data_IF_223852435209
#
_entry.id   IF_223852435209
#
_cell.length_a   1.000
_cell.length_b   1.000
_cell.length_c   1.000
_cell.angle_alpha   90.00
_cell.angle_beta   90.00
_cell.angle_gamma   90.00
#
_symmetry.space_group_name_H-M   'P 1'
#
loop_
_entity.id
_entity.type
_entity.pdbx_description
1 polymer ?
#
# COMPACT_ATOMS: atom_id res chain seq x y z
N UNK A 1 -31.94 -34.44 -61.86
CA UNK A 1 -32.99 -33.70 -61.80
C UNK A 1 -32.21 -32.31 -60.97
N UNK A 2 -31.73 -31.34 -61.29
CA UNK A 2 -31.00 -30.44 -60.50
C UNK A 2 -32.28 -29.45 -59.94
N UNK A 3 -32.06 -28.70 -58.83
CA UNK A 3 -32.89 -27.83 -58.66
C UNK A 3 -31.78 -26.45 -58.34
N UNK A 4 -32.22 -25.26 -58.77
CA UNK A 4 -31.42 -23.92 -58.88
C UNK A 4 -31.82 -22.79 -57.70
N UNK A 5 -31.30 -22.70 -56.94
CA UNK A 5 -31.44 -21.44 -55.53
C UNK A 5 -29.97 -21.36 -55.60
N UNK A 6 -29.23 -20.69 -55.82
CA UNK A 6 -27.97 -19.70 -55.41
C UNK A 6 -28.57 -18.26 -54.74
N UNK A 7 -28.41 -18.61 -53.57
CA UNK A 7 -28.96 -17.16 -52.73
C UNK A 7 -27.56 -16.43 -52.77
N UNK A 8 -27.79 -15.04 -53.21
CA UNK A 8 -26.39 -14.05 -53.68
C UNK A 8 -26.73 -13.18 -51.89
N UNK A 9 -25.20 -13.23 -51.33
CA UNK A 9 -25.88 -12.66 -49.85
C UNK A 9 -25.15 -10.95 -50.58
N UNK A 10 -25.51 -9.97 -50.16
CA UNK A 10 -24.99 -8.86 -50.41
C UNK A 10 -23.85 -8.26 -49.47
N UNK A 11 -22.49 -7.93 -50.44
CA UNK A 11 -21.36 -7.61 -49.31
C UNK A 11 -21.36 -6.51 -49.09
N UNK A 12 -21.73 -6.00 -47.87
CA UNK A 12 -21.43 -4.86 -47.09
C UNK A 12 -20.11 -4.67 -47.13
N UNK A 13 -19.63 -3.54 -47.51
CA UNK A 13 -18.29 -3.01 -47.95
C UNK A 13 -18.04 -2.61 -46.33
N UNK A 14 -16.61 -3.12 -45.81
CA UNK A 14 -16.25 -2.68 -44.88
C UNK A 14 -15.78 -1.18 -44.78
N UNK A 15 -16.61 0.13 -44.52
CA UNK A 15 -15.90 1.29 -44.10
C UNK A 15 -14.66 1.51 -43.49
N UNK A 16 -13.45 1.29 -44.07
CA UNK A 16 -12.11 1.56 -43.34
C UNK A 16 -12.28 2.53 -43.01
N UNK A 17 -12.87 3.31 -41.45
CA UNK A 17 -12.17 4.31 -40.95
C UNK A 17 -10.84 4.11 -40.62
N UNK A 18 -9.86 5.41 -41.68
CA UNK A 18 -8.31 5.10 -41.41
C UNK A 18 -8.67 6.36 -40.06
N UNK A 19 -8.20 6.10 -38.66
CA UNK A 19 -8.32 6.64 -37.52
C UNK A 19 -6.51 6.58 -38.16
N UNK A 20 -6.32 8.38 -38.36
CA UNK A 20 -4.72 8.39 -38.61
C UNK A 20 -4.40 8.85 -36.82
N UNK A 21 -3.32 8.16 -36.81
CA UNK A 21 -2.88 8.06 -34.77
C UNK A 21 -2.62 9.59 -34.80
N UNK A 22 -2.76 10.84 -34.05
CA UNK A 22 -2.44 11.74 -33.77
C UNK A 22 -0.53 11.90 -32.79
N UNK A 23 -0.05 11.89 -33.48
CA UNK A 23 1.34 11.93 -33.38
C UNK A 23 1.43 13.32 -32.08
N UNK A 24 1.94 13.31 -31.29
CA UNK A 24 1.98 13.71 -30.04
C UNK A 24 2.89 14.27 -29.68
N UNK A 25 3.03 15.62 -30.39
CA UNK A 25 4.67 16.74 -30.18
C UNK A 25 5.27 16.20 -29.16
N UNK A 26 7.08 16.10 -29.18
CA UNK A 26 7.33 16.17 -28.16
C UNK A 26 7.34 17.08 -26.83
N UNK A 27 7.76 16.83 -26.11
CA UNK A 27 7.51 17.62 -24.89
C UNK A 27 9.33 18.32 -24.61
N UNK A 28 9.08 19.28 -24.84
CA UNK A 28 10.60 20.49 -24.86
C UNK A 28 10.24 20.89 -23.37
N UNK A 29 11.34 21.13 -22.23
CA UNK A 29 11.20 21.53 -21.18
C UNK A 29 12.09 22.88 -20.96
N UNK A 30 11.49 23.63 -20.24
CA UNK A 30 11.90 25.37 -19.81
C UNK A 30 12.60 25.09 -19.10
N UNK A 31 13.50 25.91 -19.02
CA UNK A 31 14.29 25.84 -17.57
C UNK A 31 13.51 26.73 -16.40
N UNK A 32 13.60 26.37 -15.19
CA UNK A 32 12.92 26.92 -14.00
C UNK A 32 13.61 27.98 -13.66
N UNK A 33 12.89 28.61 -13.83
CA UNK A 33 13.04 30.48 -13.30
C UNK A 33 12.81 30.78 -11.65
N UNK A 34 12.89 31.71 -11.42
CA UNK A 34 12.62 31.44 -9.97
C UNK A 34 11.08 31.63 -9.23
N UNK A 35 10.45 32.25 -10.11
CA UNK A 35 9.08 32.23 -10.15
C UNK A 35 8.61 30.65 -10.45
N UNK A 36 8.79 30.15 -11.05
CA UNK A 36 8.40 28.50 -11.45
C UNK A 36 9.07 27.85 -10.13
N UNK A 37 10.92 28.16 -9.60
CA UNK A 37 11.00 28.08 -8.16
C UNK A 37 10.16 27.94 -7.51
N UNK A 38 9.64 29.06 -6.80
CA UNK A 38 8.37 29.62 -6.11
C UNK A 38 7.28 28.16 -5.76
N UNK A 39 6.87 28.10 -7.13
CA UNK A 39 5.55 27.67 -7.48
C UNK A 39 6.12 26.23 -7.13
N UNK A 40 6.93 25.53 -7.44
CA UNK A 40 7.14 24.14 -7.25
C UNK A 40 7.34 24.07 -5.75
N UNK A 41 8.00 24.86 -5.24
CA UNK A 41 7.76 24.88 -3.53
C UNK A 41 6.62 24.76 -3.06
N UNK A 42 5.64 25.62 -3.29
CA UNK A 42 4.14 25.87 -3.11
C UNK A 42 3.62 24.29 -3.37
N UNK A 43 3.91 24.18 -4.45
CA UNK A 43 3.30 22.86 -5.45
C UNK A 43 3.36 21.21 -4.09
N UNK A 44 4.93 22.03 -3.48
CA UNK A 44 5.21 20.43 -3.06
C UNK A 44 4.31 20.45 -1.57
N UNK A 45 4.56 21.99 -1.27
CA UNK A 45 4.45 22.16 0.07
C UNK A 45 2.77 21.76 0.12
N UNK A 46 1.83 21.68 -0.92
CA UNK A 46 0.33 21.61 -0.56
C UNK A 46 0.47 19.97 -0.87
N UNK A 47 1.12 18.99 -1.75
CA UNK A 47 1.18 17.65 -1.69
C UNK A 47 1.33 17.19 -0.53
N UNK A 48 2.53 17.76 0.71
CA UNK A 48 2.73 17.30 2.13
C UNK A 48 1.38 17.72 2.98
N UNK A 49 0.72 18.62 2.66
CA UNK A 49 -0.13 19.16 3.75
C UNK A 49 -1.45 18.43 3.40
N UNK A 50 -1.60 18.14 2.03
CA UNK A 50 -2.99 16.99 1.47
C UNK A 50 -2.65 15.57 2.14
N UNK A 51 -1.28 15.00 2.27
CA UNK A 51 -0.93 13.97 2.80
C UNK A 51 -1.09 13.75 3.91
N UNK A 52 -0.57 14.70 4.54
CA UNK A 52 -0.85 14.87 6.00
C UNK A 52 -2.01 14.70 6.87
N UNK A 53 -2.55 15.61 5.94
CA UNK A 53 -4.14 15.41 6.37
C UNK A 53 -5.07 14.33 6.36
N UNK A 54 -4.68 13.53 5.11
CA UNK A 54 -5.46 12.21 4.92
C UNK A 54 -4.88 11.63 5.98
N UNK A 55 -3.46 11.15 6.35
CA UNK A 55 -3.34 10.27 7.46
C UNK A 55 -3.74 10.72 8.99
N UNK A 56 -4.19 12.00 8.93
CA UNK A 56 -4.69 12.41 10.19
C UNK A 56 -6.10 11.66 10.39
N UNK A 57 -7.03 12.21 9.07
CA UNK A 57 -8.26 11.84 8.85
C UNK A 57 -8.35 10.32 9.08
N UNK A 58 -7.55 9.25 8.69
CA UNK A 58 -7.46 8.16 9.00
C UNK A 58 -7.28 7.53 9.96
N UNK A 59 -6.35 8.00 10.82
CA UNK A 59 -6.11 8.07 12.50
C UNK A 59 -7.18 8.37 12.61
N UNK A 60 -7.69 9.24 12.82
CA UNK A 60 -9.65 9.85 13.57
C UNK A 60 -10.18 8.75 13.31
N UNK A 61 -10.41 8.51 11.98
CA UNK A 61 -11.30 7.26 11.59
C UNK A 61 -11.38 5.89 12.43
N UNK A 62 -10.25 5.66 11.75
CA UNK A 62 -9.87 3.92 12.55
C UNK A 62 -10.07 4.01 13.70
N UNK A 63 -9.88 4.86 14.69
CA UNK A 63 -9.61 4.99 16.01
C UNK A 63 -11.39 4.63 16.86
N UNK A 64 -12.03 5.11 15.78
CA UNK A 64 -13.72 4.74 15.64
C UNK A 64 -14.31 3.39 15.76
N UNK A 65 -13.19 3.05 14.81
CA UNK A 65 -13.64 1.19 14.32
C UNK A 65 -13.38 0.24 15.66
N UNK A 66 -13.58 0.97 16.97
CA UNK A 66 -14.01 -0.44 17.68
C UNK A 66 -14.63 -2.08 17.72
N UNK A 67 -15.69 -2.08 17.22
CA UNK A 67 -16.13 -2.85 16.74
C UNK A 67 -15.56 -3.92 15.32
N UNK A 68 -14.36 -3.25 14.74
CA UNK A 68 -13.61 -3.75 13.56
C UNK A 68 -13.37 -5.81 13.60
N UNK A 69 -13.12 -5.87 15.32
CA UNK A 69 -12.64 -7.30 15.63
C UNK A 69 -13.70 -8.22 15.51
N UNK A 70 -15.08 -8.09 15.66
CA UNK A 70 -16.10 -8.82 15.32
C UNK A 70 -16.44 -8.91 14.47
N UNK A 71 -16.08 -8.30 13.28
CA UNK A 71 -16.37 -8.05 11.64
C UNK A 71 -15.73 -9.21 10.76
N UNK A 72 -14.39 -9.69 11.57
CA UNK A 72 -13.70 -10.50 11.08
C UNK A 72 -14.10 -11.57 11.55
N UNK A 73 -14.44 -12.93 10.52
CA UNK A 73 -14.67 -14.48 10.97
C UNK A 73 -14.33 -14.89 11.81
N UNK A 74 -14.45 -15.63 12.85
CA UNK A 74 -14.02 -16.25 14.10
C UNK A 74 -12.65 -16.52 13.35
N UNK A 75 -13.14 -18.11 12.77
CA UNK A 75 -12.20 -18.77 11.80
C UNK A 75 -11.18 -18.17 11.03
N UNK A 76 -10.91 -17.22 10.48
CA UNK A 76 -10.04 -16.19 9.88
C UNK A 76 -8.93 -16.20 11.18
N UNK A 77 -9.39 -15.84 12.69
CA UNK A 77 -8.72 -15.41 13.47
C UNK A 77 -7.43 -16.03 13.74
N UNK A 78 -7.39 -17.43 13.50
CA UNK A 78 -6.30 -18.46 14.08
C UNK A 78 -5.09 -17.71 12.94
N UNK A 79 -5.13 -17.24 12.19
CA UNK A 79 -4.14 -17.11 11.03
C UNK A 79 -3.14 -18.60 10.40
N UNK A 80 -2.76 -17.83 9.64
CA UNK A 80 -1.58 -18.90 9.01
C UNK A 80 -0.81 -19.79 9.88
N UNK A 81 0.27 -20.77 10.08
CA UNK A 81 1.04 -21.48 11.18
C UNK A 81 2.20 -21.04 10.38
N UNK A 82 2.54 -20.68 9.09
CA UNK A 82 3.67 -20.79 8.17
C UNK A 82 4.10 -19.00 8.06
N UNK A 83 3.36 -18.21 7.70
CA UNK A 83 3.58 -16.69 7.83
C UNK A 83 1.93 -15.84 8.06
N UNK A 84 2.07 -14.82 8.67
CA UNK A 84 1.29 -13.79 8.85
C UNK A 84 0.50 -13.72 7.31
N UNK A 85 -1.15 -13.51 7.84
CA UNK A 85 -2.39 -13.53 6.71
C UNK A 85 -2.70 -12.53 6.61
N UNK A 86 -3.39 -11.89 5.05
CA UNK A 86 -3.86 -10.50 5.07
C UNK A 86 -5.36 -11.29 4.19
N UNK A 87 -6.16 -10.71 4.82
CA UNK A 87 -7.75 -10.86 4.58
C UNK A 87 -8.61 -9.30 4.13
N UNK A 88 -8.96 -9.19 3.06
CA UNK A 88 -9.24 -8.03 2.17
C UNK A 88 -11.10 -8.08 2.82
N UNK A 89 -10.97 -6.84 3.91
CA UNK A 89 -12.44 -6.56 4.38
C UNK A 89 -13.03 -5.46 2.88
N UNK A 90 -12.47 -4.60 2.53
CA UNK A 90 -12.89 -4.17 1.59
C UNK A 90 -12.18 -3.41 0.39
N UNK A 91 -11.98 -3.31 -1.21
CA UNK A 91 -11.35 -2.84 -1.36
C UNK A 91 -12.04 -1.78 -2.56
N UNK A 92 -11.49 -0.80 -2.49
CA UNK A 92 -12.24 0.52 -3.85
C UNK A 92 -12.48 0.48 -5.00
N UNK A 93 -13.16 0.00 -5.71
CA UNK A 93 -13.48 -0.22 -7.48
C UNK A 93 -12.74 0.36 -8.54
N UNK A 94 -12.55 2.13 -7.93
CA UNK A 94 -11.48 2.67 -8.46
C UNK A 94 -10.21 2.85 -8.32
N UNK A 95 -9.89 1.62 -6.99
CA UNK A 95 -7.97 1.28 -6.81
C UNK A 95 -7.41 2.20 -6.03
N UNK A 96 -8.59 3.19 -5.10
CA UNK A 96 -7.71 4.34 -4.64
C UNK A 96 -7.38 3.92 -3.30
N UNK A 97 -8.04 2.88 -2.65
CA UNK A 97 -7.25 2.03 -1.27
C UNK A 97 -7.89 0.65 -1.43
N UNK A 98 -7.67 -0.26 -0.78
CA UNK A 98 -7.82 -1.53 -0.03
C UNK A 98 -7.52 -1.63 2.19
N UNK A 99 -8.98 -1.88 2.41
CA UNK A 99 -8.95 -2.69 3.89
C UNK A 99 -8.43 -3.83 4.15
N UNK A 100 -7.59 -3.81 4.84
CA UNK A 100 -7.18 -6.06 5.23
C UNK A 100 -7.26 -6.36 6.91
N UNK A 101 -7.45 -7.24 7.05
CA UNK A 101 -7.14 -7.56 8.30
C UNK A 101 -5.86 -8.38 8.48
N UNK A 102 -4.69 -7.99 9.16
CA UNK A 102 -3.53 -9.00 9.24
C UNK A 102 -3.34 -9.44 10.67
N UNK A 103 -3.08 -10.52 10.89
CA UNK A 103 -3.38 -11.64 11.59
C UNK A 103 -2.08 -12.21 11.79
N UNK A 104 -1.12 -12.19 13.11
CA UNK A 104 0.02 -12.46 13.27
C UNK A 104 0.52 -13.59 14.40
N UNK A 105 0.25 -14.53 13.72
CA UNK A 105 0.69 -15.74 15.17
C UNK A 105 2.28 -15.30 15.78
N UNK A 106 2.70 -15.82 16.93
CA UNK A 106 3.92 -15.73 17.32
C UNK A 106 4.98 -15.86 16.67
N UNK A 107 6.01 -15.08 16.58
CA UNK A 107 7.48 -15.20 16.20
C UNK A 107 6.92 -14.81 14.34
N UNK A 108 5.91 -14.21 14.13
CA UNK A 108 5.77 -13.91 12.77
C UNK A 108 6.09 -12.54 12.45
N UNK A 109 6.58 -12.19 11.80
CA UNK A 109 7.18 -10.91 11.44
C UNK A 109 7.19 -10.58 9.42
N UNK A 110 6.67 -9.41 9.21
CA UNK A 110 6.88 -8.86 8.07
C UNK A 110 8.44 -9.10 7.68
N UNK A 111 9.22 -8.45 6.54
CA UNK A 111 10.91 -8.10 6.36
C UNK A 111 10.53 -7.03 6.63
N UNK A 112 12.05 -6.19 6.58
CA UNK A 112 12.24 -4.64 6.88
C UNK A 112 11.69 -3.84 5.46
N UNK A 113 10.95 -2.86 5.69
CA UNK A 113 10.56 -2.27 4.60
C UNK A 113 9.88 -0.93 5.21
N UNK A 114 10.24 0.08 3.86
CA UNK A 114 9.61 1.09 3.66
C UNK A 114 7.92 0.99 3.30
N UNK A 115 6.84 2.37 2.55
CA UNK A 115 6.58 2.11 1.61
C UNK A 115 6.10 2.86 0.37
N UNK A 116 5.64 2.31 -0.42
CA UNK A 116 5.31 2.84 -1.97
C UNK A 116 3.91 3.29 -1.85
N UNK A 117 3.66 3.35 -0.84
CA UNK A 117 1.83 4.57 -0.98
C UNK A 117 2.01 4.72 0.65
N UNK A 118 0.65 5.19 0.86
CA UNK A 118 -0.14 5.95 2.62
C UNK A 118 -0.17 4.45 3.29
N UNK A 119 -0.23 4.35 4.60
CA UNK A 119 -0.80 3.18 5.29
C UNK A 119 -1.12 3.88 6.59
N UNK A 120 -2.52 3.22 7.25
CA UNK A 120 -2.80 3.75 8.29
C UNK A 120 -3.09 2.11 8.98
N UNK A 121 -2.35 1.84 9.77
CA UNK A 121 -2.86 0.60 10.63
C UNK A 121 -3.42 0.59 12.17
N UNK A 122 -4.54 -0.45 12.88
CA UNK A 122 -4.87 0.11 13.79
C UNK A 122 -5.15 -1.51 14.72
N UNK A 123 -4.10 -1.78 16.09
CA UNK A 123 -3.87 -2.81 16.84
C UNK A 123 -5.52 -3.38 17.08
N UNK A 124 -5.84 -4.63 17.07
CA UNK A 124 -7.18 -5.08 17.08
C UNK A 124 -7.31 -6.01 18.76
N UNK A 125 -6.08 -7.33 18.29
CA UNK A 125 -6.28 -7.83 19.48
C UNK A 125 -4.41 -8.39 19.59
N UNK A 126 -4.33 -8.58 20.89
CA UNK A 126 -2.57 -9.37 21.26
C UNK A 126 -1.70 -7.91 21.00
N UNK A 127 -0.31 -8.01 21.12
CA UNK A 127 0.54 -6.71 21.06
C UNK A 127 1.45 -7.41 19.63
N UNK A 128 1.83 -5.88 19.09
CA UNK A 128 2.79 -6.31 18.21
C UNK A 128 4.31 -5.56 18.53
N UNK A 129 5.36 -5.94 17.75
CA UNK A 129 6.51 -5.19 18.25
C UNK A 129 6.87 -4.78 16.70
N UNK A 130 6.76 -3.30 16.83
CA UNK A 130 7.31 -2.68 15.72
C UNK A 130 8.61 -2.02 15.98
N UNK A 131 9.89 -2.24 15.09
CA UNK A 131 11.14 -2.22 14.68
C UNK A 131 11.35 -1.36 13.67
N UNK A 132 11.66 0.10 14.42
CA UNK A 132 12.11 1.41 13.66
C UNK A 132 13.99 1.54 13.22
N UNK A 133 14.26 2.03 11.70
CA UNK A 133 15.41 1.93 10.95
C UNK A 133 15.36 3.14 10.98
N UNK A 134 16.48 3.95 10.31
CA UNK A 134 16.72 4.70 9.58
C UNK A 134 17.62 4.31 7.72
N UNK A 135 17.51 4.72 6.87
CA UNK A 135 18.18 4.50 5.56
C UNK A 135 19.16 4.88 5.64
N UNK A 136 20.11 4.47 5.19
CA UNK A 136 21.45 4.59 5.28
C UNK A 136 22.01 4.75 3.55
N UNK A 137 22.02 5.85 2.71
CA UNK A 137 22.31 6.16 1.59
C UNK A 137 23.34 5.87 0.66
N UNK A 138 24.78 5.54 1.69
CA UNK A 138 26.09 5.36 1.78
C UNK A 138 26.11 3.46 1.29
N UNK A 139 25.41 3.07 2.15
CA UNK A 139 25.43 1.57 2.62
C UNK A 139 24.12 1.11 1.79
N UNK A 140 23.28 1.95 1.58
CA UNK A 140 21.92 1.23 1.11
C UNK A 140 21.43 0.01 1.51
N UNK A 141 21.24 0.65 3.01
CA UNK A 141 21.19 -0.22 4.01
C UNK A 141 20.34 0.70 5.51
N UNK A 142 19.40 -0.59 5.90
CA UNK A 142 18.39 0.05 6.98
C UNK A 142 18.65 -0.33 7.89
N UNK A 143 19.44 0.75 8.73
CA UNK A 143 20.06 0.94 10.21
C UNK A 143 18.89 0.81 11.84
N UNK A 144 19.13 -0.54 12.78
CA UNK A 144 17.88 -0.60 13.41
C UNK A 144 18.09 0.93 14.40
N UNK A 145 17.10 1.44 14.93
CA UNK A 145 17.04 2.23 15.92
C UNK A 145 16.23 2.70 16.76
N UNK A 146 15.48 1.21 16.99
CA UNK A 146 14.70 0.91 17.96
C UNK A 146 13.76 0.17 17.75
N UNK A 147 12.44 -0.64 18.88
CA UNK A 147 11.32 -0.53 18.81
C UNK A 147 10.64 -0.18 19.77
N UNK A 148 9.44 -0.35 19.73
CA UNK A 148 8.02 -0.39 20.41
C UNK A 148 6.92 -1.23 20.35
N UNK A 149 6.08 -1.74 21.64
CA UNK A 149 5.43 -2.12 21.57
C UNK A 149 4.02 -1.52 21.74
N UNK A 150 2.71 -2.54 20.87
CA UNK A 150 1.92 -1.56 20.33
C UNK A 150 0.73 -2.45 20.35
N UNK A 151 -0.15 -2.00 21.35
CA UNK A 151 -1.32 -2.56 21.98
C UNK A 151 -2.69 -2.30 21.37
N UNK A 152 -3.88 -3.03 21.42
CA UNK A 152 -5.25 -2.90 21.19
C UNK A 152 -5.27 -1.22 21.22
N UNK A 153 -5.89 -0.93 20.19
CA UNK A 153 -6.27 0.64 20.38
C UNK A 153 -4.78 1.53 19.64
N UNK A 154 -3.69 0.87 19.59
CA UNK A 154 -2.25 1.68 19.00
C UNK A 154 -2.60 1.75 17.97
N UNK A 155 -2.32 3.24 17.17
CA UNK A 155 -2.68 3.35 15.68
C UNK A 155 -1.13 4.20 15.05
N UNK A 156 -1.04 4.11 13.61
CA UNK A 156 0.24 4.07 13.46
C UNK A 156 -0.32 4.41 12.18
N UNK A 157 0.42 5.52 11.53
CA UNK A 157 0.13 6.14 9.99
C UNK A 157 1.85 6.00 9.41
N UNK A 158 2.22 5.90 7.85
CA UNK A 158 3.27 5.75 7.01
C UNK A 158 2.89 6.37 6.07
N UNK A 159 4.40 7.69 5.35
CA UNK A 159 3.58 8.29 3.94
C UNK A 159 4.66 7.20 3.09
N UNK A 160 4.32 7.42 1.76
CA UNK A 160 5.79 6.58 0.88
C UNK A 160 6.94 7.31 0.84
N UNK A 161 7.68 6.15 0.38
CA UNK A 161 9.22 6.07 0.90
C UNK A 161 10.13 5.61 2.07
N UNK A 162 11.34 5.93 2.66
CA UNK A 162 12.18 5.39 3.18
C UNK A 162 11.90 6.14 4.31
N UNK A 163 11.30 7.46 4.79
CA UNK A 163 11.46 8.02 5.93
C UNK A 163 10.94 7.17 7.02
N UNK A 164 10.00 6.49 7.08
CA UNK A 164 9.66 5.23 8.33
C UNK A 164 9.48 4.17 7.68
N UNK A 165 10.88 3.72 8.05
CA UNK A 165 11.28 2.16 7.66
C UNK A 165 11.07 1.49 8.54
N UNK A 166 9.80 0.53 9.19
CA UNK A 166 9.66 -0.52 9.75
C UNK A 166 9.72 -1.90 9.61
N UNK A 167 9.96 -2.87 10.49
CA UNK A 167 9.83 -4.41 10.87
C UNK A 167 8.34 -4.45 11.35
N UNK A 168 7.04 -4.75 11.36
CA UNK A 168 6.63 -4.98 12.37
C UNK A 168 5.80 -6.76 12.64
N UNK A 169 5.81 -7.21 13.54
CA UNK A 169 5.31 -8.27 13.95
C UNK A 169 4.87 -8.66 15.34
N UNK A 170 4.74 -9.98 15.22
CA UNK A 170 4.19 -10.65 16.99
C UNK A 170 5.46 -11.50 17.46
N UNK A 171 6.07 -10.40 18.53
CA UNK A 171 6.73 -11.49 19.59
C UNK A 171 6.76 -11.95 20.78
N UNK A 172 4.92 -12.24 20.69
CA UNK A 172 4.45 -12.62 21.83
C UNK A 172 4.12 -14.25 21.78
N UNK A 173 3.27 -14.56 22.46
CA UNK A 173 2.98 -15.82 22.38
C UNK A 173 1.33 -16.04 22.18
N UNK A 174 0.65 -15.50 21.97
CA UNK A 174 -0.66 -14.97 21.60
C UNK A 174 -0.66 -14.48 20.35
N UNK A 175 -2.00 -14.65 19.98
CA UNK A 175 -2.03 -14.11 18.25
C UNK A 175 -2.68 -12.70 18.44
N UNK A 176 -2.16 -11.97 17.36
CA UNK A 176 -2.03 -10.57 17.31
C UNK A 176 -2.92 -10.44 16.09
N UNK A 177 -3.70 -9.08 15.99
CA UNK A 177 -4.67 -8.85 14.86
C UNK A 177 -4.77 -7.32 14.62
N UNK A 178 -4.36 -6.74 13.47
CA UNK A 178 -4.33 -6.05 13.01
C UNK A 178 -5.10 -5.26 11.57
N UNK A 179 -5.88 -4.59 11.75
CA UNK A 179 -6.64 -4.04 10.76
C UNK A 179 -5.76 -2.73 9.78
N UNK A 180 -5.37 -2.79 8.62
CA UNK A 180 -4.83 -1.81 7.77
C UNK A 180 -5.31 -1.51 6.37
N UNK A 181 -5.28 -0.10 5.91
CA UNK A 181 -6.06 0.99 4.93
C UNK A 181 -4.60 0.93 4.20
N UNK A 182 -5.00 0.72 2.69
CA UNK A 182 -3.40 0.66 2.22
C UNK A 182 -3.85 1.80 1.40
N UNK A 183 -3.15 3.09 0.33
CA UNK A 183 -3.12 3.56 -0.78
C UNK A 183 -3.15 2.67 -2.04
N UNK A 184 -3.46 1.39 -1.98
CA UNK A 184 -3.31 0.67 -3.33
C UNK A 184 -4.94 -0.36 -3.59
N UNK A 185 -4.65 -0.39 -4.92
CA UNK A 185 -5.55 -1.13 -5.82
C UNK A 185 -5.18 -3.02 -4.88
N UNK A 186 -6.73 -3.71 -4.88
CA UNK A 186 -6.76 -5.29 -4.38
C UNK A 186 -5.66 -6.16 -4.86
N UNK A 187 -5.66 -6.00 -6.10
CA UNK A 187 -4.45 -6.83 -7.41
C UNK A 187 -2.77 -6.39 -6.60
N UNK A 188 -2.52 -5.09 -5.68
CA UNK A 188 -1.09 -4.49 -5.19
C UNK A 188 -1.21 -4.88 -4.00
N UNK A 189 -1.94 -5.35 -2.76
CA UNK A 189 -2.23 -5.45 -1.71
C UNK A 189 -0.68 -5.85 -1.20
N UNK A 190 -0.14 -7.16 -1.70
CA UNK A 190 0.85 -7.95 -1.73
C UNK A 190 2.44 -7.51 -1.93
N UNK A 191 2.07 -6.80 -3.38
CA UNK A 191 3.52 -6.58 -3.47
C UNK A 191 3.61 -5.16 -3.88
N UNK A 192 2.71 -3.91 -4.06
CA UNK A 192 2.69 -2.90 -4.47
C UNK A 192 2.82 -1.67 -3.01
N UNK A 193 2.46 -2.33 -1.65
CA UNK A 193 2.82 -1.50 -1.00
C UNK A 193 3.92 -1.67 -0.18
N UNK A 194 4.81 -2.34 -0.07
CA UNK A 194 6.58 -2.41 0.26
C UNK A 194 7.67 -2.19 -0.33
N UNK A 195 8.51 -1.01 -0.20
CA UNK A 195 9.92 -1.41 -0.63
C UNK A 195 10.51 -1.66 0.84
N UNK A 196 10.72 -3.26 0.32
CA UNK A 196 11.06 -4.05 1.74
C UNK A 196 12.70 -4.18 1.02
N UNK A 197 14.00 -3.51 2.11
CA UNK A 197 15.02 -2.82 2.58
C UNK A 197 16.09 -4.04 3.16
N UNK A 198 17.28 -4.16 2.96
CA UNK A 198 18.09 -4.85 4.00
C UNK A 198 18.14 -4.26 5.27
N UNK A 199 18.41 -5.49 6.20
CA UNK A 199 18.93 -4.35 7.66
C UNK A 199 20.23 -5.11 7.50
N UNK A 200 20.99 -3.74 8.25
CA UNK A 200 22.50 -3.80 8.33
C UNK A 200 22.89 -5.05 9.42
N UNK A 201 23.81 -5.71 9.32
CA UNK A 201 24.20 -6.82 10.14
C UNK A 201 24.24 -5.59 11.58
N UNK A 202 24.00 -6.83 12.70
CA UNK A 202 24.05 -6.10 14.14
C UNK A 202 25.36 -5.65 14.56
N UNK A 203 26.06 -4.45 14.24
CA UNK A 203 27.91 -4.42 14.36
C UNK A 203 28.23 -5.13 16.03
N UNK A 204 29.63 -6.33 15.57
CA UNK A 204 30.06 -6.92 16.79
C UNK A 204 30.43 -5.83 17.47
N UNK A 205 29.75 -6.16 19.08
CA UNK A 205 30.33 -5.10 20.37
C UNK A 205 32.17 -5.32 20.58
#
# INVERSE_FOLDING_TARGET
MANPFRNVAPRIGRLSAFVHPMRTPPLVSVPISPSLQNLCASVQSAQLNAAQALLRELAASVAGANGALADLPPELRAGHPDHYSRHVAYADPHGSFTIAYLIWRPGQFSPVHGHKTWCTYRVLQGELTESHYRWDPELGLALRTGAVARRPGDIVTATPGLAQIHRLGNAGDEVAISLHIYGVAQSDIATGVNHVVQEAAPRPH
#
